data_IF_848855600571
#
_entry.id   IF_848855600571
#
_cell.length_a   1.000
_cell.length_b   1.000
_cell.length_c   1.000
_cell.angle_alpha   90.00
_cell.angle_beta   90.00
_cell.angle_gamma   90.00
#
_symmetry.space_group_name_H-M   'P 1'
#
loop_
_entity.id
_entity.type
_entity.pdbx_description
1 polymer ?
#
# COMPACT_ATOMS: atom_id res chain seq x y z
N UNK A 1 5.59 9.69 -15.56
CA UNK A 1 6.51 8.13 -15.71
C UNK A 1 5.60 7.61 -16.88
N UNK A 2 5.92 6.80 -18.15
CA UNK A 2 5.19 6.09 -19.33
C UNK A 2 5.43 4.80 -18.64
N UNK A 3 3.84 4.24 -18.61
CA UNK A 3 3.86 3.03 -18.59
C UNK A 3 3.83 2.13 -19.51
N UNK A 4 4.11 0.67 -20.06
CA UNK A 4 4.21 0.30 -21.66
C UNK A 4 4.40 -1.26 -21.21
N UNK A 5 5.01 -1.99 -22.17
CA UNK A 5 5.29 -3.22 -22.08
C UNK A 5 7.03 -3.18 -21.42
N UNK A 6 7.19 -4.19 -20.57
CA UNK A 6 8.68 -3.92 -20.13
C UNK A 6 8.99 -3.09 -18.62
N UNK A 7 7.53 -2.65 -18.25
CA UNK A 7 7.73 -1.99 -17.02
C UNK A 7 7.82 -2.81 -15.76
N UNK A 8 8.73 -2.55 -15.09
CA UNK A 8 8.97 -3.64 -14.10
C UNK A 8 7.85 -2.95 -12.50
N UNK A 9 7.01 -3.26 -12.19
CA UNK A 9 6.11 -3.15 -11.34
C UNK A 9 6.91 -2.41 -9.86
N UNK A 10 7.71 -2.87 -9.40
CA UNK A 10 8.71 -2.07 -8.37
C UNK A 10 8.79 -0.73 -8.70
N UNK A 11 9.70 -0.48 -9.95
CA UNK A 11 9.65 0.88 -10.26
C UNK A 11 8.60 1.53 -10.53
N UNK A 12 7.77 1.38 -10.46
CA UNK A 12 6.17 1.72 -10.67
C UNK A 12 5.82 2.14 -9.09
N UNK A 13 6.05 1.02 -8.40
CA UNK A 13 5.91 1.12 -6.93
C UNK A 13 6.45 2.05 -6.20
N UNK A 14 7.90 2.58 -6.23
CA UNK A 14 9.13 3.71 -5.96
C UNK A 14 8.36 4.75 -6.47
N UNK A 15 7.93 4.58 -7.66
CA UNK A 15 7.16 6.16 -8.38
C UNK A 15 6.37 6.78 -7.65
N UNK A 16 5.41 6.02 -6.77
CA UNK A 16 3.98 6.55 -6.63
C UNK A 16 4.13 7.12 -4.98
N UNK A 17 5.08 5.89 -4.47
CA UNK A 17 5.53 6.08 -3.21
C UNK A 17 6.29 7.47 -2.97
N UNK A 18 6.91 7.81 -3.82
CA UNK A 18 8.22 9.18 -3.58
C UNK A 18 6.98 10.49 -4.60
N UNK A 19 6.59 10.45 -5.47
CA UNK A 19 5.72 11.23 -6.32
C UNK A 19 4.51 11.46 -5.32
N UNK A 20 3.88 10.79 -5.13
CA UNK A 20 1.92 10.72 -4.96
C UNK A 20 2.03 10.49 -3.38
N UNK A 21 3.10 9.91 -2.71
CA UNK A 21 2.93 9.67 -1.61
C UNK A 21 1.95 8.82 -1.22
N UNK A 22 1.93 7.69 -2.12
CA UNK A 22 0.82 6.35 -2.21
C UNK A 22 1.30 5.75 -2.41
N UNK A 23 0.72 4.06 -2.20
CA UNK A 23 1.13 2.87 -2.27
C UNK A 23 0.11 2.27 -3.33
N UNK A 24 1.09 1.61 -4.28
CA UNK A 24 0.77 0.68 -5.41
C UNK A 24 0.60 -0.47 -4.67
N UNK A 25 -0.19 -1.29 -4.92
CA UNK A 25 -0.44 -3.11 -4.51
C UNK A 25 -0.96 -3.67 -5.55
N UNK A 26 -0.19 -4.60 -5.89
CA UNK A 26 -0.33 -5.86 -6.82
C UNK A 26 -0.26 -7.02 -6.95
N UNK A 27 -0.75 -7.89 -7.48
CA UNK A 27 -1.31 -9.23 -7.59
C UNK A 27 0.28 -9.58 -8.15
N UNK A 28 0.97 -10.41 -7.60
CA UNK A 28 2.65 -11.32 -8.34
C UNK A 28 3.42 -11.11 -7.27
N UNK A 29 4.97 -11.74 -8.15
CA UNK A 29 6.21 -11.00 -7.20
C UNK A 29 6.69 -9.50 -7.24
N UNK A 30 7.39 -9.50 -6.70
CA UNK A 30 7.86 -7.91 -6.10
C UNK A 30 8.56 -7.34 -7.61
N UNK A 31 9.08 -8.08 -8.10
CA UNK A 31 10.27 -7.92 -9.73
C UNK A 31 9.53 -8.08 -10.55
N UNK A 32 7.71 -8.46 -10.97
CA UNK A 32 6.86 -8.65 -11.74
C UNK A 32 7.20 -7.27 -12.92
N UNK A 33 7.11 -7.95 -13.63
CA UNK A 33 7.02 -7.13 -15.40
C UNK A 33 6.22 -7.23 -16.05
N UNK A 34 5.87 -6.22 -16.42
CA UNK A 34 4.57 -5.91 -17.55
C UNK A 34 4.60 -6.68 -19.07
N UNK A 35 4.35 -8.14 -19.28
CA UNK A 35 4.40 -8.86 -20.24
C UNK A 35 3.16 -9.00 -20.96
N UNK A 36 3.35 -8.84 -22.05
CA UNK A 36 2.40 -9.40 -23.10
C UNK A 36 2.50 -9.53 -24.45
N UNK A 37 2.38 -10.72 -24.96
CA UNK A 37 2.48 -11.14 -26.62
C UNK A 37 1.88 -10.09 -27.67
N UNK A 38 0.14 -9.55 -26.93
CA UNK A 38 -0.14 -8.92 -27.76
C UNK A 38 -0.76 -7.39 -27.76
N UNK A 39 -0.38 -6.93 -26.81
CA UNK A 39 -0.34 -5.60 -26.17
C UNK A 39 0.93 -4.86 -26.21
N UNK A 40 0.33 -3.86 -27.02
CA UNK A 40 1.27 -2.48 -27.14
C UNK A 40 0.72 -1.61 -26.33
N UNK A 41 -0.64 -1.92 -26.09
CA UNK A 41 -0.95 -0.06 -25.30
C UNK A 41 0.38 0.62 -24.16
N UNK A 42 0.37 2.00 -24.38
CA UNK A 42 1.35 2.99 -23.30
C UNK A 42 0.33 3.72 -22.40
N UNK A 43 0.72 3.88 -21.09
CA UNK A 43 -0.28 5.22 -20.51
C UNK A 43 1.06 6.38 -20.20
N UNK A 44 1.00 7.35 -20.80
CA UNK A 44 1.57 8.43 -19.78
C UNK A 44 0.99 8.31 -18.23
N UNK A 45 1.87 8.77 -17.24
CA UNK A 45 1.23 8.91 -16.30
C UNK A 45 1.68 10.51 -16.27
N UNK A 46 0.24 11.59 -16.04
CA UNK A 46 0.08 12.55 -15.47
C UNK A 46 -0.47 13.16 -14.21
N UNK A 47 -0.54 14.27 -13.90
CA UNK A 47 -1.62 14.85 -12.38
C UNK A 47 -3.07 13.91 -13.07
N UNK A 48 -3.58 14.61 -13.92
CA UNK A 48 -4.91 14.03 -14.74
C UNK A 48 -5.12 12.79 -14.37
N UNK A 49 -4.30 11.41 -14.08
CA UNK A 49 -4.82 10.23 -14.84
C UNK A 49 -5.35 9.71 -13.88
N UNK A 50 -6.64 9.32 -13.92
CA UNK A 50 -7.73 8.92 -13.03
C UNK A 50 -7.01 7.16 -12.58
N UNK A 51 -7.71 7.16 -10.89
CA UNK A 51 -7.16 5.73 -10.79
C UNK A 51 -7.66 4.76 -11.91
N UNK A 52 -9.28 5.10 -12.08
CA UNK A 52 -9.69 4.04 -13.17
C UNK A 52 -8.98 3.83 -14.50
N UNK A 53 -8.29 4.94 -15.11
CA UNK A 53 -7.02 4.58 -16.26
C UNK A 53 -5.71 3.67 -15.73
N UNK A 54 -4.95 3.87 -14.47
CA UNK A 54 -4.36 2.75 -14.32
C UNK A 54 -4.62 1.17 -13.98
N UNK A 55 -5.81 1.30 -12.97
CA UNK A 55 -6.72 0.20 -13.25
C UNK A 55 -6.61 -0.45 -14.50
N UNK A 56 -7.60 0.07 -15.29
CA UNK A 56 -7.62 -0.49 -16.85
C UNK A 56 -6.70 -0.69 -18.05
N UNK A 57 -5.41 -0.04 -17.46
CA UNK A 57 -4.01 -0.34 -18.46
C UNK A 57 -3.84 -1.18 -17.89
N UNK A 58 -3.50 -1.68 -16.67
CA UNK A 58 -3.07 -2.98 -16.03
C UNK A 58 -3.94 -4.12 -16.18
N UNK A 59 -5.22 -3.89 -15.95
CA UNK A 59 -6.20 -5.33 -16.64
C UNK A 59 -6.18 -5.99 -17.82
N UNK A 60 -5.68 -5.22 -18.80
CA UNK A 60 -5.04 -5.66 -20.19
C UNK A 60 -3.57 -6.62 -20.20
N UNK A 61 -3.16 -6.31 -19.18
CA UNK A 61 -2.08 -7.35 -19.15
C UNK A 61 -2.08 -8.31 -17.76
N UNK A 62 -3.46 -9.05 -17.55
CA UNK A 62 -3.73 -9.54 -16.77
C UNK A 62 -3.30 -9.33 -15.14
N UNK A 63 -2.96 -7.86 -14.65
CA UNK A 63 -2.65 -7.50 -13.31
C UNK A 63 -3.80 -6.86 -12.84
N UNK A 64 -4.29 -6.88 -11.38
CA UNK A 64 -5.14 -6.11 -10.96
C UNK A 64 -3.88 -5.47 -9.97
N UNK A 65 -4.35 -3.82 -9.67
CA UNK A 65 -3.61 -3.02 -8.85
C UNK A 65 -4.72 -2.03 -7.80
N UNK A 66 -4.30 -2.33 -6.97
CA UNK A 66 -4.67 -1.23 -6.11
C UNK A 66 -3.86 0.29 -5.83
N UNK A 67 -4.37 0.71 -5.24
CA UNK A 67 -3.81 1.91 -4.80
C UNK A 67 -4.54 2.93 -3.68
N UNK A 68 -3.44 2.89 -2.32
CA UNK A 68 -4.18 3.59 -1.37
C UNK A 68 -3.24 4.94 -0.92
N UNK A 69 -3.72 5.19 -0.29
CA UNK A 69 -3.09 6.79 0.11
C UNK A 69 -2.44 6.69 1.62
N UNK A 70 -1.65 7.33 1.75
CA UNK A 70 -0.98 8.02 3.07
C UNK A 70 -1.20 7.01 4.69
N UNK A 71 -2.70 7.07 4.48
CA UNK A 71 -3.62 6.47 5.69
C UNK A 71 -3.91 5.54 5.61
N UNK A 72 -3.53 4.35 4.48
CA UNK A 72 -3.91 3.29 4.19
C UNK A 72 -5.59 2.85 3.68
N UNK A 73 -5.77 4.11 3.54
CA UNK A 73 -7.71 4.26 2.59
C UNK A 73 -7.26 3.93 1.18
N UNK A 74 -8.05 2.84 0.72
CA UNK A 74 -8.11 2.59 -0.86
C UNK A 74 -8.57 3.98 -2.03
N UNK A 75 -7.85 4.26 -2.75
CA UNK A 75 -8.32 5.54 -3.72
C UNK A 75 -9.54 4.74 -4.63
N UNK A 76 -10.60 5.37 -4.20
CA UNK A 76 -11.50 5.26 -5.31
C UNK A 76 -10.99 5.75 -6.89
N UNK A 77 -11.91 4.93 -8.08
CA UNK A 77 -11.42 5.14 -9.47
C UNK A 77 -12.00 6.10 -10.14
N UNK A 78 -12.38 7.36 -9.87
CA UNK A 78 -12.68 8.56 -10.00
C UNK A 78 -11.83 9.61 -10.08
N UNK A 79 -10.82 9.12 -9.09
CA UNK A 79 -10.05 10.21 -8.70
C UNK A 79 -8.86 10.32 -9.35
N UNK A 80 -7.84 11.87 -9.43
CA UNK A 80 -6.98 11.73 -9.99
C UNK A 80 -5.64 11.70 -9.16
N UNK A 81 -4.90 10.75 -9.88
CA UNK A 81 -3.23 10.73 -8.54
C UNK A 81 -3.04 12.28 -8.26
N UNK A 82 -3.46 13.24 -8.40
CA UNK A 82 -2.86 14.27 -8.26
C UNK A 82 -3.38 14.20 -6.80
N UNK A 83 -4.66 13.84 -6.54
CA UNK A 83 -5.63 14.05 -5.07
C UNK A 83 -5.02 13.31 -3.90
N UNK A 84 -4.76 12.25 -4.19
CA UNK A 84 -4.44 10.92 -3.31
C UNK A 84 -3.49 11.57 -2.31
N UNK A 85 -2.84 12.22 -2.40
CA UNK A 85 -1.76 12.97 -0.95
C UNK A 85 -2.85 14.02 -0.07
N UNK A 86 -3.58 14.62 -0.64
CA UNK A 86 -4.88 15.61 -0.01
C UNK A 86 -6.07 14.73 0.41
N UNK A 87 -6.30 13.41 0.14
CA UNK A 87 -7.22 12.54 0.31
C UNK A 87 -7.00 12.29 2.14
N UNK A 88 -7.22 13.58 2.96
CA UNK A 88 -7.31 12.98 4.13
C UNK A 88 -8.99 12.74 4.68
N UNK A 89 -9.86 11.60 4.64
CA UNK A 89 -11.10 10.99 4.38
C UNK A 89 -11.02 11.23 5.95
N UNK A 90 -12.52 12.14 6.39
CA UNK A 90 -12.66 12.32 7.71
C UNK A 90 -13.59 10.70 8.19
N UNK A 91 -12.55 10.35 9.45
CA UNK A 91 -13.04 8.77 10.35
C UNK A 91 -13.19 7.58 9.86
N UNK A 92 -12.81 6.52 10.06
CA UNK A 92 -13.62 5.58 10.62
C UNK A 92 -14.76 4.74 10.05
N UNK A 93 -14.09 4.10 9.22
CA UNK A 93 -14.88 2.83 8.74
C UNK A 93 -14.51 1.91 9.92
N UNK A 94 -15.17 1.24 10.28
CA UNK A 94 -15.69 0.13 11.37
C UNK A 94 -14.97 -0.91 10.60
N UNK A 95 -13.95 -1.33 10.51
CA UNK A 95 -13.22 -2.34 9.51
C UNK A 95 -11.85 -1.81 8.81
N UNK A 96 -11.57 -0.36 9.27
CA UNK A 96 -9.80 -0.42 9.38
C UNK A 96 -8.59 -0.83 9.77
N UNK A 97 -9.27 -1.37 10.92
CA UNK A 97 -7.94 -2.16 11.58
C UNK A 97 -7.43 -3.61 10.62
N UNK A 98 -8.05 -4.62 10.38
CA UNK A 98 -8.63 -5.77 9.67
C UNK A 98 -7.91 -5.74 8.12
N UNK A 99 -8.50 -4.42 7.41
CA UNK A 99 -8.43 -3.68 6.09
C UNK A 99 -6.57 -3.26 5.96
N UNK A 100 -6.10 -2.67 7.26
CA UNK A 100 -4.97 -1.70 7.18
C UNK A 100 -3.42 -3.51 7.40
N UNK A 101 -4.13 -4.20 8.49
CA UNK A 101 -3.34 -5.48 9.24
C UNK A 101 -3.19 -6.48 7.45
N UNK A 102 -4.09 -6.32 6.66
CA UNK A 102 -3.97 -6.98 5.75
C UNK A 102 -2.97 -6.36 4.23
N UNK A 103 -3.25 -4.81 4.42
CA UNK A 103 -2.22 -4.24 3.90
C UNK A 103 -0.49 -4.23 4.39
N UNK A 104 -0.20 -4.46 5.86
CA UNK A 104 0.91 -4.89 6.29
C UNK A 104 1.30 -6.48 6.03
N UNK A 105 0.45 -7.31 5.81
CA UNK A 105 0.58 -8.42 5.55
C UNK A 105 1.62 -8.32 3.93
N UNK A 106 0.92 -7.73 3.25
CA UNK A 106 1.50 -7.34 1.47
C UNK A 106 2.40 -6.41 1.73
N UNK A 107 3.11 -6.20 2.99
CA UNK A 107 4.38 -5.18 3.00
C UNK A 107 5.47 -6.18 3.62
N UNK A 108 5.29 -6.58 4.65
CA UNK A 108 6.31 -7.18 5.63
C UNK A 108 7.17 -8.00 5.00
N UNK A 109 6.86 -8.64 3.96
CA UNK A 109 8.24 -9.43 3.05
C UNK A 109 9.14 -8.53 2.38
N UNK A 110 8.64 -7.28 2.56
CA UNK A 110 9.69 -6.60 1.55
C UNK A 110 11.26 -6.16 2.02
N UNK A 111 11.90 -6.06 1.46
CA UNK A 111 13.45 -5.28 1.77
C UNK A 111 13.48 -4.04 1.65
N UNK A 112 12.60 -3.38 0.87
CA UNK A 112 12.84 -1.61 0.89
C UNK A 112 12.41 -1.17 2.12
N UNK A 113 13.50 -0.26 2.50
CA UNK A 113 13.30 0.79 3.57
C UNK A 113 11.75 1.60 3.77
N UNK A 114 11.52 2.31 1.70
CA UNK A 114 10.45 3.06 1.91
C UNK A 114 9.19 2.09 2.45
N UNK A 115 9.06 0.58 2.07
CA UNK A 115 8.20 -0.06 2.71
C UNK A 115 8.15 0.02 4.12
N UNK A 116 9.29 -0.38 5.00
CA UNK A 116 9.44 -0.34 6.38
C UNK A 116 8.43 1.15 6.83
N UNK A 117 8.74 2.06 6.60
CA UNK A 117 8.48 3.17 6.83
C UNK A 117 6.85 3.37 6.60
N UNK A 118 6.39 2.58 5.20
CA UNK A 118 4.94 2.69 5.28
C UNK A 118 4.14 1.62 6.18
N UNK A 119 4.93 0.65 6.58
CA UNK A 119 4.84 -0.40 8.02
C UNK A 119 4.19 0.51 8.81
N UNK A 120 5.15 1.55 9.30
CA UNK A 120 5.11 2.06 11.07
C UNK A 120 4.20 2.99 10.42
N UNK A 121 3.98 4.02 9.18
CA UNK A 121 2.61 4.69 9.34
C UNK A 121 1.07 4.04 9.22
N UNK A 122 1.13 2.52 8.76
CA UNK A 122 0.10 2.47 8.95
C UNK A 122 -0.06 1.29 10.04
N UNK A 123 0.70 1.35 10.77
CA UNK A 123 0.91 0.62 12.49
C UNK A 123 0.22 2.06 13.14
N UNK A 124 0.58 3.15 12.92
CA UNK A 124 -0.11 4.59 13.82
C UNK A 124 -1.09 4.43 13.58
N UNK A 125 -1.74 4.53 12.50
CA UNK A 125 -2.94 4.50 11.79
C UNK A 125 -4.07 3.46 12.42
N UNK A 126 -3.62 2.38 12.38
CA UNK A 126 -4.44 1.09 13.25
C UNK A 126 -4.34 1.48 14.53
N UNK A 127 -3.51 1.18 15.53
CA UNK A 127 -3.28 2.23 17.08
C UNK A 127 -4.62 3.43 17.10
N UNK A 128 -3.91 4.29 16.50
CA UNK A 128 -5.53 4.76 16.68
C UNK A 128 -6.87 4.70 16.29
N UNK A 129 -6.91 3.78 15.62
CA UNK A 129 -8.48 3.27 14.94
C UNK A 129 -8.77 2.07 15.94
N UNK A 130 -7.94 2.02 17.31
CA UNK A 130 -8.43 0.42 17.78
C UNK A 130 -9.49 0.91 19.00
N UNK A 131 -10.98 0.05 19.01
CA UNK A 131 -11.31 0.53 19.49
C UNK A 131 -11.72 -0.40 20.42
N UNK A 132 -11.66 -1.58 20.20
CA UNK A 132 -11.93 -2.96 21.05
C UNK A 132 -10.58 -4.00 21.66
N UNK A 133 -10.92 -4.44 22.39
CA UNK A 133 -10.20 -5.93 23.14
C UNK A 133 -9.76 -6.84 21.43
N UNK A 134 -10.88 -6.95 21.18
CA UNK A 134 -10.67 -7.78 19.68
C UNK A 134 -9.59 -7.01 18.57
N UNK A 135 -9.83 -5.85 18.18
CA UNK A 135 -8.61 -5.21 17.49
C UNK A 135 -7.81 -5.15 18.14
N UNK A 136 -7.28 -4.64 19.44
CA UNK A 136 -5.96 -5.21 19.94
C UNK A 136 -5.16 -6.21 19.89
N UNK A 137 -6.22 -7.10 20.42
CA UNK A 137 -5.47 -8.61 20.04
C UNK A 137 -5.29 -8.59 18.73
N UNK A 138 -6.03 -8.34 17.35
CA UNK A 138 -4.94 -8.59 15.80
C UNK A 138 -4.26 -7.53 15.60
N UNK A 139 -4.27 -6.69 16.41
CA UNK A 139 -3.05 -5.54 16.30
C UNK A 139 -1.55 -5.95 16.75
N UNK A 140 -1.51 -6.75 17.83
CA UNK A 140 -0.75 -7.56 18.55
C UNK A 140 -0.42 -8.87 17.96
N UNK A 141 -1.30 -9.44 17.01
CA UNK A 141 -0.69 -11.05 15.91
C UNK A 141 0.25 -10.12 14.87
N UNK A 142 -0.86 -9.16 14.65
CA UNK A 142 -0.21 -8.23 13.12
C UNK A 142 1.65 -7.76 13.42
N UNK A 143 1.20 -7.32 14.57
CA UNK A 143 2.94 -7.06 14.79
C UNK A 143 4.11 -7.93 15.35
N UNK A 144 3.65 -8.99 15.71
CA UNK A 144 4.34 -9.99 15.86
C UNK A 144 5.09 -10.96 14.70
N UNK A 145 3.95 -10.75 13.89
CA UNK A 145 4.06 -11.13 12.68
C UNK A 145 4.87 -10.70 11.61
N UNK A 146 4.88 -9.47 11.51
CA UNK A 146 5.85 -8.46 10.78
C UNK A 146 7.10 -8.68 11.91
N UNK A 147 7.39 -8.62 12.75
CA UNK A 147 8.81 -8.68 13.58
C UNK A 147 9.76 -10.41 13.05
N UNK A 148 8.82 -11.39 13.01
CA UNK A 148 9.30 -12.50 12.88
C UNK A 148 9.43 -12.66 11.43
N UNK A 149 9.03 -11.39 10.50
CA UNK A 149 8.99 -11.64 8.77
C UNK A 149 9.87 -10.72 8.29
N UNK A 150 10.09 -9.35 8.90
CA UNK A 150 10.61 -8.09 8.37
C UNK A 150 11.94 -8.06 9.37
N UNK A 151 13.26 -8.34 8.95
CA UNK A 151 14.61 -7.93 9.69
C UNK A 151 14.74 -6.57 9.85
N UNK A 152 13.98 -5.68 9.25
CA UNK A 152 13.91 -4.18 9.90
C UNK A 152 12.93 -4.10 10.55
N UNK A 153 12.57 -4.70 10.89
CA UNK A 153 11.28 -4.16 12.24
C UNK A 153 11.79 -4.79 13.63
N UNK A 154 12.34 -4.47 14.33
CA UNK A 154 12.62 -4.54 15.53
C UNK A 154 12.15 -4.61 16.86
N UNK A 155 12.98 -5.09 17.86
CA UNK A 155 12.39 -5.49 19.24
C UNK A 155 11.87 -3.79 19.88
N UNK A 156 12.30 -3.40 19.86
CA UNK A 156 12.30 -1.51 20.19
C UNK A 156 10.86 -0.83 19.25
N UNK A 157 10.84 -1.54 18.20
CA UNK A 157 9.66 -0.93 17.48
C UNK A 157 8.27 -1.96 18.15
N UNK A 158 8.64 -3.26 18.09
CA UNK A 158 7.42 -3.55 18.36
C UNK A 158 6.86 -3.26 20.14
N UNK A 159 7.34 -3.32 20.71
CA UNK A 159 7.97 -2.53 22.43
C UNK A 159 7.18 -1.16 21.66
N UNK A 160 7.51 -0.46 21.19
CA UNK A 160 7.04 0.91 20.70
C UNK A 160 5.89 1.14 20.80
N UNK A 161 5.49 0.10 19.63
CA UNK A 161 3.87 -0.09 19.20
C UNK A 161 2.60 -0.90 20.08
N UNK A 162 3.38 -1.67 20.98
CA UNK A 162 2.28 -2.34 21.87
C UNK A 162 1.91 -1.43 23.19
N UNK A 163 3.32 -0.75 23.55
CA UNK A 163 2.90 0.49 24.86
C UNK A 163 1.91 1.64 24.67
N UNK A 164 1.76 1.88 22.92
CA UNK A 164 0.92 2.97 22.71
C UNK A 164 -0.85 2.13 22.54
N UNK A 165 -0.77 0.89 22.43
CA UNK A 165 -2.20 0.25 22.88
C UNK A 165 -2.54 -0.25 24.18
N UNK A 166 -1.66 -0.11 25.31
CA UNK A 166 -1.73 -0.25 26.52
C UNK A 166 -2.37 1.07 27.19
#
# INVERSE_FOLDING_TARGET
MLLQKGTKLLDLKKYFKSEFQALLVYDGPPNKILLSKNKTSSLELTQKTTIRDIEKFFKQFNVSVEIYNSSGTKVAPDYEISTIKSLTEEKLELGSVKKNIKLISSLKNSTEFQDIDWIYRIYNQIIYDTETDEDKKLVIESLKDTLATNSKFTQDDYEHFVNQLN
#
